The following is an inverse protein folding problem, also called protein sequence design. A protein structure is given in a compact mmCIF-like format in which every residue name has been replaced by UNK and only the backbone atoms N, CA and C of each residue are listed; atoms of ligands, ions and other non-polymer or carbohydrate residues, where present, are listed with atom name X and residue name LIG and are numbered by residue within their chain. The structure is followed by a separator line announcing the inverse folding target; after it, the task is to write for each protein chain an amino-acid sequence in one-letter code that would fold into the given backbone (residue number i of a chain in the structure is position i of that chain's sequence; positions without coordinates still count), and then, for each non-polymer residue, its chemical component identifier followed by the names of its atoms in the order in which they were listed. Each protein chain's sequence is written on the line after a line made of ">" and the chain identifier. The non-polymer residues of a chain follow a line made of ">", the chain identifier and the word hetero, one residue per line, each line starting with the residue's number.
data_IF_436284922705
#
_entry.id   IF_436284922705
#
_cell.length_a   1.000
_cell.length_b   1.000
_cell.length_c   1.000
_cell.angle_alpha   90.00
_cell.angle_beta   90.00
_cell.angle_gamma   90.00
#
_symmetry.space_group_name_H-M   'P 1'
#
loop_
_entity.id
_entity.type
_entity.pdbx_description
1 polymer ?
#
# COMPACT_ATOMS: atom_id res chain seq x y z
N UNK A 1 -23.71 -23.02 8.95
CA UNK A 1 -22.64 -22.74 7.94
C UNK A 1 -22.30 -21.60 7.53
N UNK A 2 -20.79 -21.43 7.90
CA UNK A 2 -20.20 -19.80 7.64
C UNK A 2 -20.01 -19.92 5.87
N UNK A 3 -19.88 -19.09 5.28
CA UNK A 3 -20.24 -19.27 3.85
C UNK A 3 -19.82 -17.36 3.34
N UNK A 4 -19.06 -17.79 2.18
CA UNK A 4 -18.42 -16.38 1.05
C UNK A 4 -19.23 -16.15 0.29
N UNK A 5 -20.76 -15.14 0.43
CA UNK A 5 -21.96 -14.94 -0.83
C UNK A 5 -21.07 -14.29 -1.70
N UNK A 6 -20.65 -13.86 -2.77
CA UNK A 6 -20.54 -12.92 -3.82
C UNK A 6 -21.40 -11.80 -3.95
N UNK A 7 -21.22 -10.61 -3.84
CA UNK A 7 -21.85 -9.09 -3.85
C UNK A 7 -21.43 -8.36 -4.66
N UNK A 8 -22.29 -7.66 -4.78
CA UNK A 8 -21.92 -6.52 -5.90
C UNK A 8 -21.55 -5.05 -4.97
N UNK A 9 -20.44 -4.22 -5.59
CA UNK A 9 -20.15 -3.03 -4.47
C UNK A 9 -20.47 -1.76 -5.74
N UNK A 10 -21.74 -0.83 -5.67
CA UNK A 10 -21.59 0.22 -6.18
C UNK A 10 -20.62 0.81 -6.25
N UNK A 11 -20.01 1.38 -8.38
CA UNK A 11 -18.98 1.63 -8.40
C UNK A 11 -18.13 0.84 -9.09
N UNK A 12 -18.31 -0.51 -8.89
CA UNK A 12 -17.52 -1.24 -9.22
C UNK A 12 -17.22 -1.81 -10.77
N UNK A 13 -15.70 -1.54 -11.45
CA UNK A 13 -16.04 -1.97 -12.86
C UNK A 13 -15.27 -3.31 -13.64
N UNK A 14 -15.21 -3.22 -14.42
CA UNK A 14 -14.42 -4.55 -15.20
C UNK A 14 -13.06 -3.99 -15.83
N UNK A 15 -12.02 -4.77 -15.26
CA UNK A 15 -10.03 -5.01 -15.89
C UNK A 15 -10.08 -6.17 -16.80
N UNK A 16 -9.72 -6.26 -17.79
CA UNK A 16 -9.58 -7.57 -18.38
C UNK A 16 -10.33 -9.21 -17.96
N UNK A 17 -11.88 -8.61 -18.55
CA UNK A 17 -12.89 -9.67 -18.10
C UNK A 17 -12.95 -10.34 -16.31
N UNK A 18 -12.71 -9.22 -15.36
CA UNK A 18 -12.72 -9.15 -14.08
C UNK A 18 -13.26 -8.35 -13.44
N UNK A 19 -14.06 -8.46 -12.11
CA UNK A 19 -14.27 -7.52 -11.53
C UNK A 19 -13.14 -7.05 -10.69
N UNK A 20 -13.29 -5.30 -10.19
CA UNK A 20 -12.27 -4.12 -9.74
C UNK A 20 -13.41 -3.59 -8.73
N UNK A 21 -13.55 -3.85 -7.42
CA UNK A 21 -12.96 -5.09 -6.74
C UNK A 21 -13.95 -6.16 -6.89
N UNK A 22 -13.47 -7.82 -6.30
CA UNK A 22 -14.61 -8.31 -6.05
C UNK A 22 -14.77 -8.53 -4.95
N UNK A 23 -16.09 -8.80 -4.51
CA UNK A 23 -16.76 -8.37 -3.23
C UNK A 23 -17.63 -9.61 -2.54
N UNK A 24 -17.67 -10.21 -1.20
CA UNK A 24 -17.98 -10.72 -0.69
C UNK A 24 -18.72 -10.75 0.64
N UNK A 25 -19.87 -11.38 0.90
CA UNK A 25 -20.30 -11.05 2.47
C UNK A 25 -20.23 -12.25 3.50
N UNK A 26 -19.81 -12.09 4.15
CA UNK A 26 -19.96 -13.60 5.17
C UNK A 26 -21.72 -14.26 5.57
N UNK A 27 -21.90 -15.01 5.48
CA UNK A 27 -22.98 -15.53 5.31
C UNK A 27 -23.43 -16.50 6.19
N UNK A 28 -24.33 -17.13 6.63
CA UNK A 28 -24.83 -17.90 7.48
C UNK A 28 -24.79 -17.72 9.36
N UNK A 29 -23.70 -18.32 9.77
CA UNK A 29 -23.31 -18.47 11.13
C UNK A 29 -22.13 -17.49 11.37
N UNK A 30 -23.09 -16.21 10.20
CA UNK A 30 -22.17 -14.79 10.70
C UNK A 30 -21.66 -14.04 12.12
N UNK A 31 -22.43 -14.20 13.16
CA UNK A 31 -22.25 -14.08 14.38
C UNK A 31 -21.00 -15.09 15.17
N UNK A 32 -20.97 -16.13 14.85
CA UNK A 32 -20.25 -16.92 15.46
C UNK A 32 -18.65 -16.86 14.89
N UNK A 33 -17.56 -15.87 15.99
CA UNK A 33 -16.37 -15.89 15.34
C UNK A 33 -15.49 -16.63 14.96
N UNK A 34 -15.25 -18.09 16.34
CA UNK A 34 -14.74 -18.98 16.05
C UNK A 34 -15.08 -20.11 14.73
N UNK A 35 -16.43 -20.00 14.30
CA UNK A 35 -16.72 -20.81 12.98
C UNK A 35 -16.51 -19.73 11.99
N UNK A 36 -16.00 -18.46 11.91
CA UNK A 36 -15.72 -17.84 11.04
C UNK A 36 -14.40 -17.89 10.32
N UNK A 37 -13.44 -17.39 11.57
CA UNK A 37 -11.83 -18.04 12.06
C UNK A 37 -11.48 -19.14 11.03
N UNK A 38 -12.14 -20.28 11.48
CA UNK A 38 -11.66 -21.68 11.17
C UNK A 38 -12.16 -21.74 9.77
N UNK A 39 -13.49 -21.36 9.43
CA UNK A 39 -13.75 -20.80 7.84
C UNK A 39 -13.14 -19.79 6.71
N UNK A 40 -12.97 -19.44 7.81
CA UNK A 40 -11.22 -18.42 6.44
C UNK A 40 -10.25 -19.23 6.69
N UNK A 41 -10.01 -19.85 6.95
CA UNK A 41 -8.57 -20.60 7.73
C UNK A 41 -8.69 -21.71 6.53
N UNK A 42 -9.85 -22.74 6.32
CA UNK A 42 -10.21 -23.65 5.61
C UNK A 42 -10.53 -23.45 3.91
N UNK A 43 -10.98 -22.30 3.97
CA UNK A 43 -10.86 -21.07 2.70
C UNK A 43 -9.87 -20.64 2.37
N UNK A 44 -8.69 -20.39 3.66
CA UNK A 44 -7.23 -19.80 2.48
C UNK A 44 -6.74 -21.13 1.65
N UNK A 45 -6.49 -21.90 2.84
CA UNK A 45 -5.82 -23.46 2.16
C UNK A 45 -6.68 -24.06 1.20
N UNK A 46 -7.59 -23.59 0.44
CA UNK A 46 -7.86 -24.01 -0.74
C UNK A 46 -7.02 -23.17 -1.87
N UNK A 47 -6.25 -22.25 -2.07
CA UNK A 47 -5.93 -20.81 -2.15
C UNK A 47 -6.91 -20.17 -2.77
N UNK A 48 -8.13 -19.81 -2.61
CA UNK A 48 -9.25 -19.19 -2.92
C UNK A 48 -8.61 -18.07 -2.79
N UNK A 49 -8.29 -17.04 -2.04
CA UNK A 49 -7.90 -15.57 -1.46
C UNK A 49 -6.93 -15.43 -2.85
N UNK A 50 -5.69 -15.99 -3.12
CA UNK A 50 -4.72 -15.92 -3.94
C UNK A 50 -5.35 -15.88 -4.89
N UNK A 51 -5.88 -16.76 -5.51
CA UNK A 51 -6.55 -16.89 -6.85
C UNK A 51 -7.98 -15.77 -7.27
N UNK A 52 -8.46 -15.11 -5.75
CA UNK A 52 -9.24 -13.99 -6.16
C UNK A 52 -8.29 -12.80 -6.23
N UNK A 53 -7.46 -12.80 -5.31
CA UNK A 53 -6.59 -11.97 -5.26
C UNK A 53 -5.44 -11.42 -6.69
N UNK A 54 -5.14 -12.84 -7.70
CA UNK A 54 -4.52 -12.65 -8.86
C UNK A 54 -5.46 -12.16 -10.46
N UNK A 55 -6.71 -12.52 -9.63
CA UNK A 55 -7.76 -12.10 -10.90
C UNK A 55 -8.50 -10.58 -10.85
N UNK A 56 -8.58 -10.48 -9.67
CA UNK A 56 -9.14 -8.95 -9.18
C UNK A 56 -8.41 -7.97 -8.69
N UNK A 57 -7.26 -8.24 -8.29
CA UNK A 57 -6.18 -7.02 -7.91
C UNK A 57 -6.60 -6.76 -6.11
N UNK A 58 -7.91 -7.12 -6.25
CA UNK A 58 -8.61 -6.75 -4.67
C UNK A 58 -10.13 -6.72 -4.48
N UNK A 59 -9.86 -7.45 -3.20
CA UNK A 59 -11.24 -8.25 -2.63
C UNK A 59 -11.79 -7.59 -1.44
N UNK A 60 -13.03 -7.07 -1.45
CA UNK A 60 -13.79 -6.44 -0.20
C UNK A 60 -14.40 -7.83 0.11
N UNK A 61 -14.12 -7.92 2.08
CA UNK A 61 -14.82 -9.20 2.96
C UNK A 61 -15.58 -8.55 3.59
N UNK A 62 -17.50 -8.26 3.68
CA UNK A 62 -18.51 -7.62 4.47
C UNK A 62 -18.33 -8.86 5.41
N UNK A 63 -18.55 -8.15 6.80
CA UNK A 63 -19.36 -9.20 7.72
C UNK A 63 -20.39 -8.20 8.13
N UNK A 64 -21.53 -7.65 7.65
CA UNK A 64 -22.53 -6.39 8.04
C UNK A 64 -23.54 -6.87 9.10
N UNK A 65 -23.76 -8.24 9.11
CA UNK A 65 -24.21 -8.55 10.43
C UNK A 65 -23.56 -9.09 12.06
N UNK A 66 -22.39 -8.77 12.09
CA UNK A 66 -21.52 -9.19 12.70
C UNK A 66 -21.48 -7.74 13.74
N UNK A 67 -22.08 -7.61 14.95
CA UNK A 67 -22.24 -6.61 15.75
C UNK A 67 -21.14 -6.39 17.00
N UNK A 68 -20.39 -7.90 16.71
CA UNK A 68 -19.16 -7.92 17.79
C UNK A 68 -18.13 -7.97 17.47
N UNK A 69 -17.74 -7.26 16.79
CA UNK A 69 -16.52 -7.22 15.55
C UNK A 69 -16.19 -6.11 16.31
N UNK A 70 -14.16 -6.28 17.13
CA UNK A 70 -13.38 -5.52 17.24
C UNK A 70 -11.87 -5.56 16.71
N UNK A 71 -10.95 -5.37 16.80
CA UNK A 71 -9.68 -5.40 16.28
C UNK A 71 -8.87 -6.78 16.51
N UNK A 72 -9.10 -7.10 17.81
CA UNK A 72 -8.83 -8.88 18.40
C UNK A 72 -9.31 -9.49 16.92
N UNK A 73 -10.15 -9.85 17.52
CA UNK A 73 -11.44 -10.56 16.46
C UNK A 73 -11.20 -10.64 15.00
N UNK A 74 -10.98 -9.38 14.43
CA UNK A 74 -10.60 -9.19 12.82
C UNK A 74 -9.02 -9.72 12.78
N UNK A 75 -7.89 -9.26 14.15
CA UNK A 75 -6.63 -9.63 13.90
C UNK A 75 -6.69 -11.48 13.53
N UNK A 76 -7.64 -12.29 14.36
CA UNK A 76 -7.68 -13.40 13.99
C UNK A 76 -8.14 -14.11 12.48
N UNK A 77 -9.00 -13.23 12.00
CA UNK A 77 -9.34 -13.45 10.79
C UNK A 77 -8.14 -13.04 9.32
N UNK A 78 -7.83 -12.21 10.35
CA UNK A 78 -6.16 -11.92 8.83
C UNK A 78 -4.97 -13.03 8.97
N UNK A 79 -4.59 -13.57 10.39
CA UNK A 79 -4.26 -14.17 10.52
C UNK A 79 -4.52 -15.93 9.53
N UNK A 80 -5.86 -15.83 10.05
CA UNK A 80 -6.20 -17.49 9.75
C UNK A 80 -6.44 -17.03 8.03
N UNK A 81 -6.62 -16.04 7.31
CA UNK A 81 -6.69 -15.94 5.68
C UNK A 81 -4.84 -16.37 5.40
N UNK A 82 -3.94 -15.43 5.92
CA UNK A 82 -2.67 -14.87 5.68
C UNK A 82 -1.71 -16.00 5.97
N UNK A 83 -1.58 -17.14 7.12
CA UNK A 83 -1.02 -18.17 7.63
C UNK A 83 -1.52 -19.43 6.89
N UNK A 84 -2.22 -19.66 6.40
CA UNK A 84 -2.87 -20.71 5.60
C UNK A 84 -3.17 -20.33 3.98
N UNK A 85 -2.74 -18.46 3.49
CA UNK A 85 -2.10 -18.42 1.96
C UNK A 85 -0.49 -18.19 1.79
N UNK A 86 0.03 -19.11 2.43
CA UNK A 86 1.73 -18.86 2.19
C UNK A 86 2.01 -17.29 2.30
N UNK A 87 1.53 -16.55 3.42
CA UNK A 87 1.94 -14.99 3.60
C UNK A 87 2.84 -14.99 5.13
N UNK A 88 4.06 -14.62 5.07
CA UNK A 88 4.77 -13.91 6.56
C UNK A 88 3.74 -12.53 6.73
N UNK A 89 4.30 -11.84 8.06
CA UNK A 89 3.68 -10.95 8.49
C UNK A 89 5.19 -9.98 8.10
N UNK A 90 4.24 -8.90 7.53
CA UNK A 90 5.54 -8.23 6.90
C UNK A 90 5.93 -6.87 7.98
N UNK A 91 7.13 -7.28 8.36
CA UNK A 91 7.35 -5.65 9.15
C UNK A 91 7.89 -4.53 8.84
N UNK A 92 7.21 -3.67 9.02
CA UNK A 92 7.66 -2.05 8.65
C UNK A 92 8.43 -1.41 9.28
N UNK A 93 9.26 -0.77 8.06
CA UNK A 93 10.31 -0.01 8.32
C UNK A 93 10.25 1.21 7.10
N UNK A 94 10.58 1.89 7.70
CA UNK A 94 10.62 3.56 7.22
C UNK A 94 9.32 4.06 6.54
N UNK A 95 8.58 4.16 7.89
CA UNK A 95 7.32 4.39 7.56
C UNK A 95 7.34 6.04 7.50
N UNK A 96 6.54 6.45 6.76
CA UNK A 96 6.39 7.80 7.11
C UNK A 96 5.01 8.26 7.97
N UNK A 97 4.26 7.45 7.95
CA UNK A 97 2.99 7.99 8.79
C UNK A 97 2.78 7.59 10.49
N UNK A 98 2.37 8.47 10.78
CA UNK A 98 2.34 8.08 12.15
C UNK A 98 1.51 6.62 12.61
N UNK A 99 2.07 5.99 13.71
CA UNK A 99 1.09 4.67 14.01
C UNK A 99 1.02 4.36 15.02
N UNK A 100 -0.25 3.55 16.05
CA UNK A 100 -0.55 3.42 16.69
C UNK A 100 -0.74 1.66 16.76
N UNK A 101 0.07 0.57 17.50
CA UNK A 101 -0.05 -0.69 17.30
C UNK A 101 -1.74 -0.97 18.34
N UNK A 102 -1.87 -1.25 17.82
CA UNK A 102 -3.62 -1.84 18.17
C UNK A 102 -3.48 -3.08 18.30
N UNK A 103 -2.76 -4.07 17.59
CA UNK A 103 -2.75 -5.57 17.56
C UNK A 103 -1.40 -6.23 17.40
N UNK A 104 -1.60 -7.16 17.67
CA UNK A 104 0.78 -7.65 17.17
C UNK A 104 0.40 -7.25 15.46
N UNK A 105 -0.82 -7.65 14.91
CA UNK A 105 -0.23 -7.33 13.08
C UNK A 105 -1.32 -6.44 12.82
N UNK A 106 -1.97 -5.79 13.57
CA UNK A 106 -2.58 -4.00 13.58
C UNK A 106 -2.28 -3.07 13.49
N UNK A 107 -2.12 -2.34 12.94
CA UNK A 107 -2.27 -0.45 13.43
C UNK A 107 -2.67 0.58 12.75
N UNK A 108 -2.89 1.38 13.25
CA UNK A 108 -3.84 2.61 13.01
C UNK A 108 -3.12 2.70 11.09
N UNK A 109 -4.29 3.10 10.52
CA UNK A 109 -3.91 3.70 9.08
C UNK A 109 -3.66 5.01 9.36
N UNK A 110 -2.68 5.87 8.24
CA UNK A 110 -2.07 6.90 8.02
C UNK A 110 -3.51 8.04 9.17
N UNK A 111 -2.87 8.95 10.43
CA UNK A 111 -3.41 9.81 10.78
C UNK A 111 -3.39 10.99 10.86
N UNK A 112 -2.86 11.52 8.72
CA UNK A 112 -2.86 12.78 9.06
C UNK A 112 -3.96 13.61 8.30
N UNK A 113 -3.85 15.04 8.44
CA UNK A 113 -5.08 15.58 7.99
C UNK A 113 -6.26 15.28 7.48
N UNK A 114 -7.27 15.58 8.18
CA UNK A 114 -8.55 14.85 7.69
C UNK A 114 -8.99 15.11 6.41
N UNK A 115 -8.85 16.45 6.51
CA UNK A 115 -9.44 17.43 5.26
C UNK A 115 -8.97 17.10 3.99
N UNK A 116 -7.17 16.98 4.25
CA UNK A 116 -6.14 16.66 2.94
C UNK A 116 -6.66 15.42 2.19
N UNK A 117 -6.53 14.77 0.80
CA UNK A 117 -6.23 13.76 0.31
C UNK A 117 -5.21 13.27 0.53
N UNK A 118 -4.90 11.85 0.18
CA UNK A 118 -3.94 11.01 -0.19
C UNK A 118 -4.24 10.16 -1.53
N UNK A 119 -3.30 10.65 -2.44
CA UNK A 119 -3.40 10.13 -3.87
C UNK A 119 -2.51 8.91 -3.91
N UNK A 120 -2.82 7.97 -5.14
CA UNK A 120 -2.77 6.55 -5.41
C UNK A 120 -1.03 6.51 -5.63
N UNK A 121 -0.70 5.59 -4.29
CA UNK A 121 0.51 4.95 -4.29
C UNK A 121 0.75 3.46 -4.28
N UNK A 122 1.75 2.82 -4.65
CA UNK A 122 1.58 1.40 -3.95
C UNK A 122 2.84 1.59 -2.72
N UNK A 123 1.90 0.96 -1.73
CA UNK A 123 2.79 0.71 -0.38
C UNK A 123 4.75 0.23 -0.39
N UNK A 124 5.25 0.89 -0.28
CA UNK A 124 6.60 0.49 -0.25
C UNK A 124 6.96 0.41 -1.78
N UNK A 125 6.69 1.09 -2.82
CA UNK A 125 7.22 0.66 -3.78
C UNK A 125 8.02 1.43 -4.61
N UNK A 126 9.19 2.33 -3.48
CA UNK A 126 10.26 2.91 -3.70
C UNK A 126 11.26 1.98 -2.98
N UNK A 127 10.55 1.17 -2.16
CA UNK A 127 11.97 0.14 -1.47
C UNK A 127 12.21 -1.04 -1.98
N UNK A 128 13.62 -1.77 -1.65
CA UNK A 128 13.81 -2.92 -2.22
C UNK A 128 13.09 -3.95 -1.72
N UNK A 129 12.74 -3.90 -0.15
CA UNK A 129 11.73 -4.64 0.45
C UNK A 129 9.85 -3.64 0.46
N UNK A 130 9.11 -4.46 -0.30
CA UNK A 130 7.66 -3.99 0.22
C UNK A 130 6.90 -5.43 0.25
N UNK A 131 5.46 -5.42 0.67
CA UNK A 131 4.65 -6.04 1.08
C UNK A 131 4.18 -6.21 0.16
N UNK A 132 4.06 -7.58 -0.53
CA UNK A 132 2.63 -8.25 -1.59
C UNK A 132 1.37 -8.00 -1.84
N UNK A 133 1.18 -8.26 -0.30
CA UNK A 133 -0.47 -7.93 0.19
C UNK A 133 -1.03 -6.87 2.01
N UNK A 134 -1.57 -6.51 1.03
CA UNK A 134 -2.23 -5.29 1.60
C UNK A 134 -3.97 -5.46 2.61
N UNK A 135 -3.90 -5.23 4.12
CA UNK A 135 -5.54 -5.28 4.18
C UNK A 135 -5.56 -4.23 5.15
N UNK A 136 -6.71 -3.39 4.49
CA UNK A 136 -7.26 -2.89 5.26
C UNK A 136 -8.61 -2.70 5.89
N UNK A 137 -8.80 -2.50 6.88
CA UNK A 137 -9.99 -2.70 8.21
C UNK A 137 -10.58 -1.70 8.84
N UNK A 138 -11.85 -1.73 8.41
CA UNK A 138 -12.82 -0.45 9.18
C UNK A 138 -13.48 -0.88 10.94
N UNK A 139 -12.66 -0.36 11.48
CA UNK A 139 -12.54 -0.68 13.19
C UNK A 139 -13.83 0.59 13.17
N UNK A 140 -14.04 1.54 12.94
CA UNK A 140 -15.29 2.66 13.18
C UNK A 140 -15.22 3.37 11.92
N UNK A 141 -16.51 3.52 11.57
CA UNK A 141 -16.69 4.75 10.55
C UNK A 141 -18.31 5.20 11.11
N UNK A 142 -18.64 6.71 11.10
CA UNK A 142 -19.28 7.74 10.85
C UNK A 142 -18.91 8.84 10.80
N UNK A 143 -18.66 9.23 9.07
CA UNK A 143 -18.01 10.07 8.64
C UNK A 143 -18.51 9.97 7.39
N UNK A 144 -18.70 11.37 6.98
CA UNK A 144 -18.78 12.09 5.62
C UNK A 144 -17.52 11.88 4.45
N UNK A 145 -17.41 11.34 3.60
CA UNK A 145 -16.32 10.90 2.77
C UNK A 145 -15.39 9.89 3.27
N UNK A 146 -14.26 9.89 3.31
CA UNK A 146 -12.62 8.73 4.11
C UNK A 146 -12.90 7.72 3.00
N UNK A 147 -13.16 7.20 1.93
CA UNK A 147 -13.12 6.38 1.26
C UNK A 147 -11.57 6.06 0.51
N UNK A 148 -11.34 4.83 0.74
CA UNK A 148 -9.90 4.43 0.09
C UNK A 148 -10.09 4.53 -1.31
N UNK A 149 -9.74 5.68 -1.94
CA UNK A 149 -9.78 4.92 -3.39
C UNK A 149 -8.68 3.88 -3.84
N UNK A 150 -9.49 3.29 -4.80
CA UNK A 150 -7.68 1.97 -5.20
C UNK A 150 -8.13 2.17 -6.58
N UNK A 151 -6.91 1.65 -7.38
CA UNK A 151 -7.15 1.87 -8.64
C UNK A 151 -6.20 0.87 -9.56
N UNK A 152 -6.47 -0.28 -10.22
CA UNK A 152 -5.84 -1.09 -11.04
C UNK A 152 -4.35 -0.62 -11.97
N UNK A 153 -2.95 -0.89 -11.83
CA UNK A 153 -1.92 -0.43 -12.54
C UNK A 153 -1.71 -0.61 -13.53
N UNK A 154 -2.85 -2.11 -13.77
CA UNK A 154 -2.76 -2.53 -15.61
C UNK A 154 -3.93 -1.45 -16.16
N UNK A 155 -4.97 -1.23 -15.32
CA UNK A 155 -5.64 0.15 -15.75
C UNK A 155 -5.12 1.54 -15.83
N UNK A 156 -4.08 1.90 -15.24
CA UNK A 156 -3.85 3.11 -14.97
C UNK A 156 -2.28 2.86 -15.90
N UNK A 157 -2.20 1.91 -16.67
CA UNK A 157 -0.94 1.74 -17.73
C UNK A 157 -1.75 1.99 -19.13
N UNK A 158 -2.53 0.94 -19.29
CA UNK A 158 -3.35 1.03 -20.41
C UNK A 158 -3.95 2.48 -20.50
N UNK A 159 -4.22 3.01 -19.95
CA UNK A 159 -5.17 4.47 -20.31
C UNK A 159 -4.08 5.89 -20.77
N UNK A 160 -3.35 5.72 -19.41
CA UNK A 160 -1.82 6.23 -20.22
C UNK A 160 -1.03 6.30 -21.50
N UNK A 161 -1.43 4.89 -21.51
CA UNK A 161 -0.32 3.99 -22.60
C UNK A 161 -1.39 4.42 -23.89
N UNK A 162 -2.38 4.84 -23.63
CA UNK A 162 -3.14 4.97 -25.26
C UNK A 162 -3.29 6.77 -25.03
N UNK A 163 -2.89 7.78 -24.38
CA UNK A 163 -3.21 9.08 -24.32
C UNK A 163 -1.25 8.94 -24.95
N UNK A 164 -0.65 8.77 -24.27
CA UNK A 164 1.12 9.39 -24.10
C UNK A 164 1.82 8.10 -23.96
N UNK A 165 1.69 7.26 -25.21
CA UNK A 165 3.00 5.79 -25.22
C UNK A 165 4.13 5.89 -24.80
N UNK A 166 4.27 7.55 -25.04
CA UNK A 166 5.72 7.53 -24.99
C UNK A 166 6.62 8.05 -23.42
N UNK A 167 5.45 8.66 -22.99
CA UNK A 167 5.71 8.48 -21.34
C UNK A 167 6.31 7.25 -20.50
N UNK A 168 4.98 6.53 -20.83
CA UNK A 168 5.61 4.69 -20.52
C UNK A 168 7.05 4.32 -21.03
N UNK A 169 7.49 4.31 -22.28
CA UNK A 169 8.39 4.01 -23.07
C UNK A 169 9.69 4.75 -22.43
N UNK A 170 9.67 5.99 -22.02
CA UNK A 170 11.09 6.69 -21.10
C UNK A 170 10.84 6.65 -20.00
N UNK A 171 9.64 6.09 -19.48
CA UNK A 171 9.69 6.04 -18.08
C UNK A 171 10.30 4.38 -17.46
N UNK A 172 9.24 3.41 -18.46
CA UNK A 172 10.47 1.95 -18.74
C UNK A 172 11.68 1.93 -18.97
N UNK A 173 12.23 3.18 -19.88
CA UNK A 173 14.08 3.16 -20.14
C UNK A 173 14.71 3.88 -19.01
N UNK A 174 14.26 4.68 -18.88
CA UNK A 174 15.40 5.67 -17.46
C UNK A 174 14.77 5.40 -16.15
N UNK A 175 13.58 4.54 -15.84
CA UNK A 175 13.35 4.64 -14.96
C UNK A 175 13.00 5.87 -13.95
N UNK A 176 12.37 5.57 -12.93
CA UNK A 176 11.93 6.87 -11.49
C UNK A 176 13.23 7.17 -10.58
N UNK A 177 13.73 8.14 -10.51
CA UNK A 177 14.36 8.03 -9.08
C UNK A 177 13.24 8.84 -8.28
N UNK A 178 13.93 8.74 -6.29
CA UNK A 178 13.22 9.82 -5.70
C UNK A 178 14.39 9.84 -4.93
N UNK A 179 14.45 11.01 -3.87
CA UNK A 179 15.19 11.38 -3.08
C UNK A 179 14.61 11.61 -1.99
N UNK A 180 14.42 10.46 -0.45
CA UNK A 180 14.21 10.51 0.75
C UNK A 180 15.19 11.22 1.88
N UNK A 181 14.81 12.40 2.72
CA UNK A 181 15.78 12.91 4.41
C UNK A 181 14.63 12.74 5.04
N UNK A 182 15.60 11.78 5.81
CA UNK A 182 15.29 11.76 6.99
C UNK A 182 15.53 12.27 8.14
N UNK A 183 15.21 13.09 8.85
CA UNK A 183 16.01 14.13 9.85
C UNK A 183 16.19 13.62 11.12
N UNK A 184 17.48 14.42 11.33
CA UNK A 184 17.92 13.88 13.44
C UNK A 184 16.69 14.40 13.85
N UNK A 185 15.99 15.12 13.66
CA UNK A 185 14.90 15.25 14.68
C UNK A 185 13.76 15.53 14.00
N UNK A 186 12.27 15.14 14.39
CA UNK A 186 11.01 15.43 13.88
C UNK A 186 9.85 16.06 14.89
N UNK A 187 8.89 16.63 15.07
CA UNK A 187 7.95 16.67 15.36
C UNK A 187 6.68 16.01 15.92
N UNK A 188 6.52 14.94 15.29
CA UNK A 188 5.79 13.73 15.02
C UNK A 188 6.26 12.26 15.01
N UNK A 189 7.64 12.01 15.38
CA UNK A 189 8.08 10.57 15.23
C UNK A 189 8.13 9.93 13.97
N UNK A 190 9.31 10.85 13.19
CA UNK A 190 9.11 9.96 11.79
C UNK A 190 10.80 10.74 11.63
N UNK A 191 11.91 10.81 12.64
CA UNK A 191 12.95 10.83 12.28
C UNK A 191 13.71 9.11 11.97
N UNK A 192 14.82 9.14 11.32
CA UNK A 192 15.40 8.27 10.94
C UNK A 192 15.99 7.19 12.29
N UNK A 193 16.10 7.61 13.07
CA UNK A 193 16.44 6.94 14.56
C UNK A 193 14.82 6.43 15.03
N UNK A 194 13.73 7.15 14.61
CA UNK A 194 12.69 5.96 15.41
C UNK A 194 12.47 4.59 15.13
N UNK A 195 11.68 3.65 15.42
CA UNK A 195 11.46 1.96 15.41
C UNK A 195 10.39 2.14 14.53
N UNK A 196 9.38 2.96 14.11
CA UNK A 196 9.20 2.20 12.79
C UNK A 196 9.40 2.85 11.16
N UNK A 197 10.80 3.94 11.99
CA UNK A 197 11.61 4.22 10.31
C UNK A 197 12.77 3.58 10.46
N UNK A 198 13.76 3.69 10.57
CA UNK A 198 15.17 3.05 10.60
C UNK A 198 15.59 2.76 11.61
N UNK A 199 15.29 3.11 12.92
CA UNK A 199 15.68 2.86 14.17
C UNK A 199 15.01 1.46 14.65
N UNK A 200 14.32 0.60 14.33
CA UNK A 200 13.92 -0.52 14.87
C UNK A 200 14.75 -1.23 15.87
N UNK A 201 16.20 -1.39 15.80
CA UNK A 201 17.40 -1.95 16.37
C UNK A 201 17.92 -1.31 16.90
N UNK A 202 17.37 -0.18 17.42
CA UNK A 202 17.99 1.03 18.22
C UNK A 202 17.88 0.80 19.31
N UNK A 203 18.73 0.96 20.84
CA UNK A 203 18.24 0.63 21.89
C UNK A 203 17.93 2.31 22.31
N UNK A 204 16.28 2.65 22.63
CA UNK A 204 16.21 4.22 22.60
C UNK A 204 16.79 4.93 23.71
N UNK A 205 17.27 3.97 24.55
CA UNK A 205 18.50 4.57 25.92
C UNK A 205 20.24 4.41 25.67
N UNK A 206 20.26 4.16 24.05
CA UNK A 206 21.87 4.09 23.58
C UNK A 206 22.26 5.74 23.22
N UNK A 207 23.48 5.88 24.04
CA UNK A 207 23.92 7.09 24.11
C UNK A 207 24.75 7.18 22.85
N UNK A 208 25.40 6.16 22.29
CA UNK A 208 26.49 5.98 21.52
C UNK A 208 25.47 6.62 19.84
N UNK A 209 25.60 7.62 19.84
CA UNK A 209 25.56 8.46 18.42
C UNK A 209 25.63 7.59 16.88
N UNK A 210 27.23 7.25 17.04
CA UNK A 210 27.77 7.30 15.73
C UNK A 210 27.29 6.02 15.20
N UNK A 211 27.05 4.59 16.58
CA UNK A 211 26.92 3.22 16.52
C UNK A 211 24.94 3.48 16.01
N UNK A 212 24.32 4.19 16.43
CA UNK A 212 23.17 4.43 15.83
C UNK A 212 22.86 4.74 14.78
N UNK A 213 23.54 5.75 13.96
CA UNK A 213 23.74 5.89 12.87
C UNK A 213 23.87 4.81 11.97
N UNK A 214 25.29 3.67 12.47
CA UNK A 214 25.67 2.37 11.45
C UNK A 214 24.13 1.51 11.63
N UNK A 215 23.81 1.58 12.48
CA UNK A 215 22.44 1.06 12.87
C UNK A 215 21.50 1.03 11.79
N UNK A 216 21.02 2.51 11.63
CA UNK A 216 20.01 2.91 10.77
C UNK A 216 20.26 2.60 9.69
N UNK A 217 21.84 3.16 9.37
CA UNK A 217 22.18 2.98 7.45
C UNK A 217 21.81 1.64 7.12
N UNK A 218 22.52 0.95 8.00
CA UNK A 218 22.24 -0.78 7.65
C UNK A 218 21.32 -1.53 7.47
N UNK A 219 20.23 -1.13 8.16
CA UNK A 219 18.50 -1.47 7.87
C UNK A 219 18.27 -0.47 6.99
N UNK A 220 18.74 0.75 6.14
CA UNK A 220 18.15 1.23 4.96
C UNK A 220 18.99 0.71 3.71
N UNK A 221 19.90 0.45 4.13
CA UNK A 221 20.85 -0.54 3.04
C UNK A 221 19.85 -1.67 2.22
N UNK A 222 19.18 -2.15 3.57
CA UNK A 222 18.69 -3.81 3.21
C UNK A 222 17.56 -3.74 2.94
N UNK A 223 16.89 -2.60 3.54
CA UNK A 223 15.37 -2.33 2.54
C UNK A 223 15.04 -1.61 1.95
N UNK A 224 15.72 -0.38 1.55
CA UNK A 224 15.04 0.70 0.63
C UNK A 224 16.12 1.22 0.16
N UNK A 225 17.39 1.11 0.00
CA UNK A 225 18.38 1.57 -1.13
C UNK A 225 19.62 1.29 -0.85
N UNK A 226 20.62 0.88 -1.59
CA UNK A 226 22.38 0.56 -1.63
C UNK A 226 22.73 1.83 -1.46
N UNK A 227 21.98 2.86 -1.99
CA UNK A 227 22.25 4.45 -1.58
C UNK A 227 22.17 4.91 -0.50
N UNK A 228 21.96 5.16 0.54
CA UNK A 228 21.97 5.43 1.41
C UNK A 228 23.41 6.39 2.34
N UNK A 229 23.23 7.93 2.60
CA UNK A 229 24.11 8.35 3.26
C UNK A 229 23.78 9.38 4.28
N UNK A 230 24.53 9.51 5.25
CA UNK A 230 24.14 10.61 6.53
C UNK A 230 25.22 11.95 5.77
N UNK A 231 24.17 13.20 5.68
CA UNK A 231 24.45 14.33 5.24
C UNK A 231 25.57 15.33 6.74
N UNK A 232 26.13 16.37 6.56
CA UNK A 232 26.71 17.31 7.64
C UNK A 232 25.81 17.49 8.93
N UNK A 233 24.31 17.18 8.57
CA UNK A 233 23.19 17.49 9.45
C UNK A 233 22.97 16.58 10.13
N UNK A 234 23.57 15.25 9.95
CA UNK A 234 22.92 13.81 10.22
C UNK A 234 21.88 13.17 10.18
N UNK A 235 21.01 14.23 9.39
CA UNK A 235 19.82 13.50 8.63
C UNK A 235 20.27 12.55 7.34
N UNK A 236 19.35 11.05 7.63
CA UNK A 236 19.76 9.85 6.55
C UNK A 236 18.88 10.37 5.43
N UNK A 237 19.88 10.31 3.84
CA UNK A 237 19.48 10.63 2.63
C UNK A 237 19.19 9.20 2.03
N UNK A 238 18.31 8.95 1.42
CA UNK A 238 18.01 7.68 0.51
C UNK A 238 17.70 8.09 -0.55
N UNK A 239 18.78 7.89 -1.23
CA UNK A 239 18.73 7.92 -2.85
C UNK A 239 17.19 6.56 -3.47
N UNK A 240 16.73 6.53 -4.43
CA UNK A 240 16.13 5.53 -4.83
C UNK A 240 15.55 5.57 -6.14
N UNK A 241 16.51 4.67 -7.12
CA UNK A 241 16.17 4.22 -8.31
C UNK A 241 15.57 2.95 -8.89
N UNK A 242 14.34 3.02 -8.80
CA UNK A 242 13.06 2.10 -9.39
C UNK A 242 12.74 1.82 -10.56
N UNK A 243 12.48 0.88 -10.89
CA UNK A 243 11.61 0.39 -12.41
C UNK A 243 9.99 0.55 -11.79
N UNK A 244 9.17 1.87 -12.45
CA UNK A 244 8.31 1.98 -11.74
C UNK A 244 6.63 1.44 -12.69
N UNK A 245 7.16 1.08 -13.61
CA UNK A 245 6.42 0.12 -14.62
C UNK A 245 6.83 -1.11 -14.75
N UNK A 246 6.17 -2.89 -14.42
CA UNK A 246 6.31 -3.90 -14.33
C UNK A 246 5.53 -4.95 -14.82
N UNK A 247 6.26 -5.84 -15.08
CA UNK A 247 5.15 -6.93 -15.22
C UNK A 247 4.31 -7.77 -14.59
N UNK A 248 3.05 -7.80 -13.88
CA UNK A 248 2.36 -8.70 -13.45
C UNK A 248 2.32 -10.25 -14.48
N UNK A 249 2.51 -11.40 -13.63
CA UNK A 249 2.26 -13.00 -14.26
C UNK A 249 1.51 -13.62 -13.36
N UNK A 250 -0.17 -13.28 -14.01
CA UNK A 250 -1.18 -14.46 -12.99
C UNK A 250 -0.61 -16.08 -13.24
N UNK A 251 -0.99 -16.40 -12.11
CA UNK A 251 -1.00 -17.76 -11.74
C UNK A 251 -1.50 -18.88 -13.36
N UNK A 252 -2.27 -18.01 -13.77
CA UNK A 252 -2.82 -18.77 -14.88
C UNK A 252 -2.09 -18.53 -16.33
N UNK A 253 -0.94 -17.90 -16.21
CA UNK A 253 -0.73 -17.35 -17.34
C UNK A 253 -0.44 -15.73 -17.90
N UNK A 254 -1.69 -15.16 -17.66
CA UNK A 254 -1.79 -14.32 -18.40
C UNK A 254 -0.86 -12.84 -17.74
N UNK A 255 -0.45 -11.68 -18.78
CA UNK A 255 1.07 -11.30 -18.32
C UNK A 255 0.53 -10.05 -18.80
N UNK A 256 0.68 -8.69 -18.32
CA UNK A 256 0.51 -7.75 -18.66
C UNK A 256 1.39 -6.32 -17.61
N UNK A 257 2.23 -5.19 -18.14
CA UNK A 257 2.79 -4.46 -17.77
C UNK A 257 1.66 -3.50 -16.28
N UNK A 258 2.28 -2.94 -15.52
CA UNK A 258 1.60 -2.54 -13.96
C UNK A 258 2.25 -1.12 -13.65
N UNK A 259 1.37 -0.20 -13.47
CA UNK A 259 2.29 0.29 -12.46
C UNK A 259 2.65 -0.09 -11.06
N UNK A 260 3.77 0.21 -10.68
CA UNK A 260 4.11 -0.35 -9.24
C UNK A 260 5.29 1.15 -8.85
N UNK A 261 4.31 2.37 -8.26
CA UNK A 261 4.90 3.59 -7.93
C UNK A 261 4.18 4.57 -6.77
N UNK A 262 4.54 5.42 -6.94
CA UNK A 262 4.11 6.86 -6.01
C UNK A 262 4.11 8.00 -6.76
N UNK A 263 4.18 7.73 -8.41
CA UNK A 263 3.80 9.19 -9.23
C UNK A 263 2.74 10.09 -8.80
N UNK A 264 1.94 9.74 -8.92
CA UNK A 264 0.62 10.93 -8.50
C UNK A 264 0.58 11.55 -7.16
N UNK A 265 1.03 10.59 -6.61
CA UNK A 265 1.07 11.17 -4.52
C UNK A 265 2.41 12.44 -5.22
N UNK A 266 3.61 11.90 -4.99
CA UNK A 266 4.35 12.59 -4.88
C UNK A 266 4.07 14.45 -5.95
N UNK A 267 3.89 14.01 -7.42
CA UNK A 267 3.11 15.07 -8.03
C UNK A 267 2.46 16.09 -7.22
N UNK A 268 1.13 15.27 -6.69
CA UNK A 268 -0.37 16.04 -6.45
C UNK A 268 0.34 16.97 -5.23
N UNK A 269 1.51 16.34 -4.09
CA UNK A 269 1.81 17.03 -2.61
C UNK A 269 2.56 18.36 -3.32
N UNK A 270 3.60 17.87 -4.39
CA UNK A 270 4.40 19.44 -4.94
C UNK A 270 3.12 20.47 -5.51
N UNK A 271 2.36 20.16 -7.06
CA UNK A 271 1.33 21.18 -7.39
C UNK A 271 0.49 21.08 -6.26
N UNK A 272 -0.26 20.93 -5.66
CA UNK A 272 -1.18 21.54 -4.83
C UNK A 272 -0.68 21.45 -3.34
N UNK A 273 0.38 21.74 -3.58
CA UNK A 273 0.76 22.02 -2.11
C UNK A 273 0.50 21.36 -0.89
N UNK A 274 0.41 20.41 -0.74
CA UNK A 274 -1.11 19.59 0.20
C UNK A 274 -0.29 19.30 1.42
N UNK A 275 1.36 19.52 0.83
CA UNK A 275 2.26 18.51 2.24
C UNK A 275 2.14 17.36 2.39
N UNK A 276 3.06 17.15 3.76
CA UNK A 276 2.96 15.55 4.52
C UNK A 276 3.98 14.82 3.99
N UNK A 277 4.29 15.21 2.95
CA UNK A 277 5.89 14.62 2.47
C UNK A 277 7.25 15.65 2.39
N UNK A 278 7.31 16.20 2.82
CA UNK A 278 8.38 17.29 3.20
C UNK A 278 9.80 16.66 2.82
N UNK A 279 9.90 15.26 3.13
CA UNK A 279 11.14 14.60 3.29
C UNK A 279 11.67 14.03 1.80
N UNK A 280 10.52 14.02 0.68
CA UNK A 280 10.49 13.46 -0.57
C UNK A 280 10.92 14.48 -1.26
N UNK A 281 12.09 14.46 -2.04
CA UNK A 281 12.69 16.07 -3.32
C UNK A 281 11.71 15.25 -4.30
N UNK A 282 11.60 16.41 -5.36
CA UNK A 282 11.23 16.07 -6.72
C UNK A 282 11.43 14.30 -7.09
N UNK A 283 10.46 14.06 -8.07
CA UNK A 283 10.86 12.99 -9.13
C UNK A 283 11.13 13.08 -10.06
N UNK A 284 12.00 12.64 -10.64
CA UNK A 284 12.85 12.55 -11.84
C UNK A 284 12.82 11.24 -12.23
N UNK A 285 13.40 11.65 -13.85
CA UNK A 285 14.30 10.03 -14.10
C UNK A 285 15.21 9.50 -13.82
N UNK A 286 16.23 8.76 -13.74
CA UNK A 286 16.89 8.08 -12.95
C UNK A 286 18.51 8.48 -13.63
N UNK A 287 18.41 9.30 -14.25
CA UNK A 287 19.71 9.90 -15.62
C UNK A 287 19.40 11.28 -15.18
N UNK A 288 18.24 11.59 -14.11
CA UNK A 288 18.90 13.15 -13.35
C UNK A 288 18.18 14.23 -14.15
N UNK A 289 17.26 13.67 -15.67
CA UNK A 289 16.55 14.43 -16.62
C UNK A 289 15.00 14.57 -15.69
N UNK A 290 14.51 15.46 -16.12
CA UNK A 290 13.30 15.92 -15.69
C UNK A 290 11.62 15.31 -16.75
N UNK A 291 11.08 15.05 -15.63
CA UNK A 291 9.31 14.37 -16.04
C UNK A 291 8.68 15.15 -16.62
N UNK A 292 7.99 15.20 -18.05
CA UNK A 292 7.62 17.00 -18.43
C UNK A 292 6.42 16.45 -17.59
N UNK A 293 5.93 17.99 -17.27
CA UNK A 293 4.81 18.34 -16.64
C UNK A 293 3.22 17.55 -16.88
N UNK A 294 3.37 17.72 -18.28
CA UNK A 294 2.02 17.01 -18.75
C UNK A 294 1.75 15.63 -18.89
N UNK A 295 3.17 14.62 -18.54
CA UNK A 295 2.42 13.55 -18.23
C UNK A 295 2.59 13.16 -16.99
N UNK A 296 2.80 13.74 -15.79
CA UNK A 296 2.66 13.89 -14.34
C UNK A 296 1.19 14.63 -14.16
N UNK A 297 0.67 15.46 -14.86
CA UNK A 297 -0.75 16.23 -14.88
C UNK A 297 -1.40 14.76 -15.43
N UNK A 298 -1.25 14.01 -16.49
CA UNK A 298 -1.84 13.06 -16.69
C UNK A 298 -2.08 12.06 -16.04
N UNK A 299 -1.13 11.28 -15.60
CA UNK A 299 -0.99 10.52 -14.33
C UNK A 299 -1.91 10.68 -13.17
N UNK A 300 -1.65 12.10 -12.70
CA UNK A 300 -2.61 12.51 -11.58
C UNK A 300 -4.35 12.09 -12.17
N UNK A 301 -4.34 12.88 -13.11
CA UNK A 301 -5.79 12.30 -13.41
C UNK A 301 -6.45 11.16 -13.73
N UNK A 302 -5.70 10.78 -14.47
CA UNK A 302 -6.14 9.25 -14.86
C UNK A 302 -6.36 8.47 -13.33
N UNK A 303 -5.32 9.07 -12.78
CA UNK A 303 -5.66 7.81 -11.26
C UNK A 303 -6.52 8.46 -10.02
N UNK A 304 -7.27 9.49 -10.72
CA UNK A 304 -8.67 10.21 -9.89
C UNK A 304 -9.60 9.26 -10.80
N UNK A 305 -9.46 9.91 -11.91
CA UNK A 305 -10.60 9.05 -13.24
C UNK A 305 -11.21 7.77 -12.88
N UNK A 306 -10.23 6.75 -12.52
CA UNK A 306 -9.95 5.74 -12.73
C UNK A 306 -10.54 4.99 -11.23
N UNK A 307 -10.41 5.65 -10.14
CA UNK A 307 -10.68 5.21 -9.07
C UNK A 307 -11.76 4.50 -8.47
N UNK A 308 -12.03 3.25 -8.07
CA UNK A 308 -12.96 3.05 -7.42
C UNK A 308 -12.29 3.64 -6.02
N UNK A 309 -13.78 4.03 -5.00
CA UNK A 309 -13.64 4.73 -4.15
C UNK A 309 -14.65 3.60 -3.05
N UNK A 310 -13.78 3.05 -2.57
CA UNK A 310 -14.24 2.50 -1.34
C UNK A 310 -15.50 2.73 -0.14
N UNK A 311 -16.52 3.07 -0.27
CA UNK A 311 -16.89 3.24 1.47
C UNK A 311 -17.07 2.47 2.12
N UNK A 312 -16.75 2.75 3.15
CA UNK A 312 -16.36 1.90 4.22
C UNK A 312 -17.52 1.68 4.93
N UNK A 313 -17.74 0.34 5.40
CA UNK A 313 -18.63 0.19 6.48
C UNK A 313 -17.55 -0.65 7.67
N UNK A 314 -18.36 -0.76 8.69
CA UNK A 314 -17.74 -1.07 10.13
C UNK A 314 -17.67 -2.68 10.13
N UNK A 315 -16.07 -3.14 10.23
CA UNK A 315 -16.07 -4.47 9.72
C UNK A 315 -15.50 -4.95 8.45
N UNK A 316 -15.68 -3.76 7.73
CA UNK A 316 -14.87 -4.25 6.16
C UNK A 316 -13.52 -4.57 6.20
N UNK A 317 -12.95 -5.73 5.56
CA UNK A 317 -11.64 -6.35 5.34
C UNK A 317 -11.52 -6.09 3.70
N UNK A 318 -10.76 -5.17 3.54
CA UNK A 318 -10.49 -4.76 1.91
C UNK A 318 -9.00 -5.84 2.09
N UNK A 319 -8.55 -6.51 0.85
CA UNK A 319 -7.57 -7.13 0.79
C UNK A 319 -6.76 -6.61 -0.68
N UNK A 320 -5.59 -6.19 -0.62
CA UNK A 320 -5.16 -5.42 -2.02
C UNK A 320 -3.73 -6.54 -2.08
N UNK A 321 -3.64 -6.88 -3.03
CA UNK A 321 -2.33 -7.17 -4.09
C UNK A 321 -1.19 -6.20 -4.43
N UNK A 322 -0.27 -5.91 -3.50
CA UNK A 322 -0.21 -4.44 -3.65
C UNK A 322 0.69 -4.09 -4.73
N UNK A 323 0.84 -5.20 -5.81
CA UNK A 323 1.44 -4.81 -7.22
C UNK A 323 0.83 -4.27 -7.81
N UNK A 324 -0.53 -5.21 -8.17
CA UNK A 324 -1.60 -4.65 -9.12
C UNK A 324 -1.90 -3.29 -8.65
N UNK A 325 -2.49 -3.35 -7.18
CA UNK A 325 -3.45 -1.82 -6.99
C UNK A 325 -2.53 -1.05 -6.12
N UNK A 326 -2.75 0.64 -6.95
CA UNK A 326 -2.41 1.69 -5.66
C UNK A 326 -3.67 1.69 -5.12
N UNK A 327 -3.41 2.44 -4.10
CA UNK A 327 -4.61 2.57 -3.07
C UNK A 327 -4.05 4.73 -2.20
N UNK A 328 -5.46 5.30 -2.08
CA UNK A 328 -5.05 6.58 -1.73
C UNK A 328 -6.23 6.68 -0.23
N UNK A 329 -6.50 8.36 -0.04
CA UNK A 329 -7.49 8.39 1.19
C UNK A 329 -8.16 9.93 0.12
N UNK A 330 -9.36 9.63 0.44
CA UNK A 330 -10.39 10.65 0.62
C UNK A 330 -10.06 11.83 1.73
N UNK A 331 -10.36 13.19 1.77
CA UNK A 331 -10.99 13.81 2.91
C UNK A 331 -11.66 13.16 3.43
N UNK A 332 -12.52 13.36 4.75
CA UNK A 332 -13.53 13.28 5.98
C UNK A 332 -13.38 14.14 6.96
N UNK A 333 -14.76 13.92 7.38
CA UNK A 333 -15.72 15.10 8.45
C UNK A 333 -16.07 13.59 9.08
N UNK A 334 -16.03 13.57 10.81
CA UNK A 334 -16.22 12.66 11.96
C UNK A 334 -15.31 11.89 11.84
N UNK A 335 -15.69 10.52 12.47
CA UNK A 335 -15.55 9.30 13.27
C UNK A 335 -14.78 8.13 11.69
N UNK A 336 -13.33 8.31 11.58
CA UNK A 336 -13.10 7.10 10.82
C UNK A 336 -12.10 6.48 11.44
N UNK A 337 -11.97 5.11 11.34
CA UNK A 337 -10.81 4.68 12.11
C UNK A 337 -10.57 3.17 11.26
N UNK A 338 -9.65 3.51 10.43
CA UNK A 338 -9.06 2.47 9.61
C UNK A 338 -7.74 1.75 9.61
N UNK A 339 -7.48 0.73 9.93
CA UNK A 339 -6.43 0.11 10.30
C UNK A 339 -5.76 -0.99 9.24
N UNK A 340 -4.43 -1.02 9.41
CA UNK A 340 -3.81 -1.58 8.21
C UNK A 340 -3.13 -2.78 8.59
N UNK A 341 -2.94 -4.02 7.97
CA UNK A 341 -1.99 -5.16 8.20
C UNK A 341 -1.35 -5.27 7.01
N UNK A 342 0.00 -5.82 6.87
CA UNK A 342 1.14 -5.89 5.93
C UNK A 342 1.60 -7.35 5.82
N UNK A 343 1.62 -7.73 4.78
CA UNK A 343 1.85 -9.28 4.75
C UNK A 343 2.85 -9.74 3.36
N UNK A 344 3.87 -10.43 3.23
CA UNK A 344 4.49 -10.93 1.86
C UNK A 344 4.79 -12.06 1.91
N UNK A 345 4.41 -12.50 0.30
CA UNK A 345 4.68 -13.62 0.08
C UNK A 345 5.36 -14.33 -0.04
N UNK A 346 6.36 -15.49 1.06
CA UNK A 346 7.31 -16.19 1.21
C UNK A 346 7.77 -16.37 -0.59
N UNK A 347 8.99 -16.54 -0.45
CA UNK A 347 9.82 -16.97 -1.88
C UNK A 347 9.11 -16.03 -3.09
N UNK A 348 8.85 -15.19 -2.75
CA UNK A 348 8.01 -13.97 -3.95
C UNK A 348 9.13 -13.89 -5.02
N UNK A 349 8.77 -14.42 -6.52
CA UNK A 349 9.69 -13.69 -7.47
C UNK A 349 10.14 -12.38 -7.25
N UNK A 350 11.30 -12.07 -7.86
CA UNK A 350 11.58 -10.68 -8.46
C UNK A 350 10.52 -9.81 -9.83
N UNK A 351 9.58 -9.47 -9.47
CA UNK A 351 8.46 -8.57 -10.49
C UNK A 351 9.69 -8.03 -11.57
N UNK A 352 9.67 -8.58 -12.85
CA UNK A 352 10.89 -8.23 -14.24
C UNK A 352 10.14 -6.82 -14.24
N UNK A 353 11.08 -5.55 -14.82
CA UNK A 353 10.62 -4.51 -15.21
C UNK A 353 9.95 -4.48 -16.30
N UNK A 354 8.76 -3.89 -16.90
CA UNK A 354 8.42 -4.02 -18.55
C UNK A 354 9.63 -2.91 -19.37
N UNK A 355 10.56 -3.74 -20.07
CA UNK A 355 11.31 -3.02 -20.58
C UNK A 355 11.02 -3.26 -22.34
N UNK A 356 11.43 -1.69 -22.80
CA UNK A 356 10.63 -1.59 -24.88
C UNK A 356 11.70 -0.79 -24.97
#
# INVERSE_FOLDING_TARGET
>A
MVTLTKIDLPGKHIFNGNEFPVAYEISGDSNNNDKIEKFLQEKAKTGFFIEQLDKHGAIVIRNSNNKNLNPEIISKFIKAISNNSGLEFFIQNGSTAKRREVTEILSTANEGPHDKPIYQHNEFSRFIKYPTTLFFVCDKINAKGGETPVVHGGELFEAINKEIPEFNKELSKRGLFMEQIWTLKSDNNTHWSYKFCFGRNIDPNDKDFENNKKIAIKLAKEIASPFCEFNKDNDLRISQYTNPIRIYESKNGISYPCFFNSIATFYANVKLKIGGYSKTKNISYNDGGEIPQEYLDLTLQKSIDLAYNHAWQQGDIVILNNYQVSHGRCPWEGERKILVSMWDEIDKADYKPWLV
#
